data_IF_018307935121
#
_entry.id   IF_018307935121
#
_cell.length_a   1.000
_cell.length_b   1.000
_cell.length_c   1.000
_cell.angle_alpha   90.00
_cell.angle_beta   90.00
_cell.angle_gamma   90.00
#
_symmetry.space_group_name_H-M   'P 1'
#
loop_
_entity.id
_entity.type
_entity.pdbx_description
1 polymer ?
#
# COMPACT_ATOMS: atom_id res chain seq x y z
N UNK A 1 20.93 -6.76 6.36
CA UNK A 1 20.86 -6.17 5.15
C UNK A 1 19.95 -6.68 4.17
N UNK A 2 18.67 -6.30 3.77
CA UNK A 2 17.72 -6.59 2.91
C UNK A 2 18.54 -7.10 1.37
N UNK A 3 18.10 -8.09 0.78
CA UNK A 3 18.49 -8.61 -0.69
C UNK A 3 18.32 -7.15 -1.62
N UNK A 4 19.73 -6.46 -1.76
CA UNK A 4 20.02 -5.72 -2.99
C UNK A 4 19.50 -6.44 -4.23
N UNK A 5 18.31 -6.11 -4.40
CA UNK A 5 18.16 -6.49 -6.17
C UNK A 5 18.50 -5.21 -7.00
N UNK A 6 19.12 -5.80 -8.19
CA UNK A 6 19.99 -5.22 -9.48
C UNK A 6 18.59 -4.86 -9.85
N UNK A 7 17.92 -3.55 -10.27
CA UNK A 7 16.79 -2.96 -10.46
C UNK A 7 17.14 -2.25 -12.04
N UNK A 8 16.36 -2.72 -13.31
CA UNK A 8 15.82 -1.50 -14.30
C UNK A 8 15.23 -0.70 -14.43
N UNK A 9 15.31 0.68 -14.53
CA UNK A 9 14.29 1.83 -14.55
C UNK A 9 14.01 1.44 -16.25
N UNK A 10 12.77 1.35 -16.50
CA UNK A 10 12.28 1.88 -18.02
C UNK A 10 11.66 3.19 -17.90
N UNK A 11 11.68 4.04 -18.62
CA UNK A 11 11.31 5.33 -18.93
C UNK A 11 10.62 5.42 -19.78
N UNK A 12 8.98 5.90 -19.59
CA UNK A 12 8.04 6.60 -20.43
C UNK A 12 7.35 7.77 -20.82
N UNK A 13 7.92 8.53 -21.69
CA UNK A 13 7.42 9.71 -21.70
C UNK A 13 5.83 9.88 -22.09
N UNK A 14 5.61 9.30 -22.53
CA UNK A 14 3.76 8.93 -23.01
C UNK A 14 3.09 8.13 -22.47
N UNK A 15 2.13 8.29 -21.24
CA UNK A 15 1.46 7.67 -20.74
C UNK A 15 0.60 6.15 -21.82
N UNK A 16 0.11 6.61 -22.74
CA UNK A 16 -0.05 5.50 -23.52
C UNK A 16 0.92 4.69 -23.70
N UNK A 17 2.15 5.01 -23.71
CA UNK A 17 3.08 4.13 -24.01
C UNK A 17 3.33 2.89 -22.83
N UNK A 18 2.77 3.37 -21.50
CA UNK A 18 3.19 2.49 -20.72
C UNK A 18 2.88 0.98 -20.22
N UNK A 19 1.20 0.72 -21.22
CA UNK A 19 0.68 -0.06 -21.67
C UNK A 19 1.61 -1.43 -22.81
N UNK A 20 2.02 -0.60 -23.35
CA UNK A 20 2.58 -1.40 -24.50
C UNK A 20 4.01 -1.65 -24.27
N UNK A 21 4.69 -1.28 -23.24
CA UNK A 21 6.17 -1.22 -22.92
C UNK A 21 5.33 -2.75 -21.41
N UNK A 22 4.80 -2.41 -20.63
CA UNK A 22 4.03 -3.52 -19.64
C UNK A 22 3.93 -4.52 -20.25
N UNK A 23 2.98 -4.63 -21.83
CA UNK A 23 2.92 -5.68 -22.67
C UNK A 23 4.00 -6.58 -23.11
N UNK A 24 5.36 -5.50 -23.46
CA UNK A 24 6.78 -6.16 -24.03
C UNK A 24 7.07 -6.97 -22.51
N UNK A 25 7.20 -6.19 -21.12
CA UNK A 25 7.46 -7.25 -20.49
C UNK A 25 7.10 -8.01 -19.43
N UNK A 26 5.72 -8.32 -20.09
CA UNK A 26 5.11 -9.41 -19.25
C UNK A 26 5.51 -10.59 -20.69
N UNK A 27 5.69 -10.14 -22.30
CA UNK A 27 6.51 -11.20 -22.63
C UNK A 27 7.75 -11.76 -22.61
N UNK A 28 8.64 -10.96 -21.65
CA UNK A 28 9.69 -10.96 -21.39
C UNK A 28 9.70 -12.47 -19.74
N UNK A 29 8.55 -12.35 -18.92
CA UNK A 29 8.40 -13.11 -18.43
C UNK A 29 7.66 -12.13 -16.95
N UNK A 30 7.60 -10.70 -17.16
CA UNK A 30 7.38 -10.01 -16.19
C UNK A 30 5.95 -10.24 -15.42
N UNK A 31 5.75 -10.08 -14.18
CA UNK A 31 4.62 -10.57 -13.47
C UNK A 31 4.10 -9.70 -12.84
N UNK A 32 2.72 -9.02 -12.34
CA UNK A 32 2.59 -7.86 -11.40
C UNK A 32 3.05 -8.07 -9.92
N UNK A 33 3.81 -9.07 -9.70
CA UNK A 33 5.05 -9.23 -8.40
C UNK A 33 5.72 -8.54 -8.82
N UNK A 34 6.31 -8.89 -10.26
CA UNK A 34 7.55 -7.98 -10.88
C UNK A 34 7.69 -6.76 -10.53
N UNK A 35 6.57 -6.12 -10.63
CA UNK A 35 6.66 -4.82 -10.57
C UNK A 35 7.27 -4.14 -9.26
N UNK A 36 7.82 -3.41 -8.76
CA UNK A 36 8.63 -3.21 -7.54
C UNK A 36 8.10 -1.89 -7.81
N UNK A 37 8.73 -0.78 -8.56
CA UNK A 37 7.88 0.49 -8.26
C UNK A 37 7.33 1.51 -9.62
N UNK A 38 6.45 1.98 -9.34
CA UNK A 38 5.89 3.26 -10.48
C UNK A 38 5.49 4.54 -10.12
N UNK A 39 6.64 5.22 -10.72
CA UNK A 39 6.42 6.54 -9.91
C UNK A 39 6.52 7.73 -11.08
N UNK A 40 6.04 8.79 -11.43
CA UNK A 40 5.83 9.67 -11.52
C UNK A 40 7.20 11.15 -11.46
N UNK A 41 6.98 11.61 -12.49
CA UNK A 41 8.14 12.89 -12.40
C UNK A 41 6.95 13.64 -12.15
N UNK A 42 7.87 15.36 -12.02
CA UNK A 42 6.70 16.31 -12.18
C UNK A 42 6.02 16.80 -13.39
N UNK A 43 6.36 16.27 -14.51
CA UNK A 43 6.06 16.41 -15.81
C UNK A 43 4.90 15.24 -16.04
N UNK A 44 4.61 14.24 -15.43
CA UNK A 44 3.92 13.19 -15.34
C UNK A 44 5.06 12.11 -16.77
N UNK A 45 5.72 12.19 -16.71
CA UNK A 45 6.68 10.82 -17.61
C UNK A 45 6.76 9.84 -16.39
N UNK A 46 6.45 8.61 -16.85
CA UNK A 46 6.26 7.43 -15.99
C UNK A 46 7.73 6.80 -15.66
N UNK A 47 8.22 6.37 -14.59
CA UNK A 47 9.34 5.58 -14.39
C UNK A 47 9.07 4.54 -14.02
N UNK A 48 9.41 3.38 -14.32
CA UNK A 48 8.71 1.95 -13.82
C UNK A 48 10.14 0.96 -13.47
N UNK A 49 10.59 1.00 -12.22
CA UNK A 49 11.39 -0.21 -11.67
C UNK A 49 10.79 -2.09 -11.51
N UNK A 50 11.84 -2.58 -12.30
CA UNK A 50 11.60 -3.93 -12.27
C UNK A 50 12.89 -4.58 -11.80
N UNK A 51 12.86 -5.45 -11.51
CA UNK A 51 13.96 -6.84 -11.73
C UNK A 51 14.87 -6.91 -12.78
N UNK A 52 16.43 -7.05 -13.02
CA UNK A 52 16.82 -7.78 -13.85
C UNK A 52 16.60 -9.00 -14.24
N UNK A 53 16.23 -9.63 -13.28
CA UNK A 53 15.90 -11.37 -13.20
C UNK A 53 14.80 -11.66 -12.92
N UNK A 54 13.94 -11.62 -13.80
CA UNK A 54 12.60 -11.71 -13.86
C UNK A 54 12.31 -13.52 -13.00
N UNK A 55 12.85 -14.06 -12.61
CA UNK A 55 13.35 -15.51 -12.02
C UNK A 55 12.99 -15.08 -10.67
N UNK A 56 13.99 -14.38 -10.22
CA UNK A 56 14.48 -13.79 -8.74
C UNK A 56 13.03 -13.12 -8.08
N UNK A 57 12.30 -13.14 -8.89
CA UNK A 57 10.94 -12.32 -7.99
C UNK A 57 10.08 -13.66 -7.39
N UNK A 58 10.10 -14.72 -8.25
CA UNK A 58 9.55 -16.06 -6.99
C UNK A 58 10.11 -15.65 -5.46
N UNK A 59 11.42 -15.19 -5.26
CA UNK A 59 11.81 -15.80 -4.19
C UNK A 59 11.46 -14.19 -3.06
N UNK A 60 10.81 -13.07 -3.79
CA UNK A 60 10.71 -11.87 -2.78
C UNK A 60 9.53 -12.01 -2.39
N UNK A 61 8.55 -11.91 -1.55
CA UNK A 61 7.74 -12.42 -0.66
C UNK A 61 6.60 -10.21 -0.46
N UNK A 62 5.67 -10.48 -0.69
CA UNK A 62 5.53 -9.37 -0.39
C UNK A 62 5.29 -8.60 0.79
N UNK A 63 5.78 -8.78 1.44
CA UNK A 63 6.55 -7.77 2.86
C UNK A 63 7.80 -7.56 2.45
N UNK A 64 8.42 -8.42 1.82
CA UNK A 64 10.03 -8.05 1.39
C UNK A 64 10.30 -6.80 0.05
N UNK A 65 9.37 -6.57 -0.71
CA UNK A 65 9.21 -5.64 -1.76
C UNK A 65 9.10 -4.04 -0.50
N UNK A 66 8.36 -4.02 0.68
CA UNK A 66 8.20 -3.01 1.27
C UNK A 66 9.57 -1.80 1.79
N UNK A 67 10.90 -3.09 2.30
CA UNK A 67 11.81 -3.05 2.87
C UNK A 67 12.82 -2.85 1.27
N UNK A 68 12.30 -2.38 0.20
CA UNK A 68 13.30 -2.36 -0.74
C UNK A 68 13.57 -0.67 -0.80
N UNK A 69 14.97 0.28 -1.13
CA UNK A 69 15.03 1.54 -1.43
C UNK A 69 14.51 1.41 -3.10
N UNK A 70 13.96 2.54 -2.81
CA UNK A 70 13.46 3.30 -4.77
C UNK A 70 14.79 3.50 -5.66
N UNK A 71 14.78 3.06 -6.28
CA UNK A 71 16.21 3.08 -7.32
C UNK A 71 16.52 5.38 -7.91
N UNK A 72 15.62 5.74 -7.24
CA UNK A 72 15.39 7.38 -8.00
C UNK A 72 16.27 8.15 -6.97
N UNK A 73 17.46 7.70 -6.64
CA UNK A 73 18.14 8.74 -5.84
C UNK A 73 18.63 10.35 -6.92
N UNK A 74 18.09 11.08 -5.63
CA UNK A 74 17.88 12.36 -5.80
C UNK A 74 17.20 13.11 -6.83
N UNK A 75 16.02 12.55 -7.24
CA UNK A 75 15.25 12.45 -8.28
C UNK A 75 13.77 12.68 -7.32
N UNK A 76 12.74 14.17 -8.01
CA UNK A 76 11.93 14.53 -7.08
C UNK A 76 10.83 13.32 -8.17
N UNK A 77 10.58 12.61 -7.32
CA UNK A 77 9.14 11.33 -8.23
C UNK A 77 8.22 11.22 -7.04
N UNK A 78 6.62 10.97 -8.00
CA UNK A 78 5.69 10.37 -6.91
C UNK A 78 5.52 9.46 -7.16
N UNK A 79 5.29 8.27 -5.79
CA UNK A 79 5.00 6.83 -5.69
C UNK A 79 3.88 6.59 -5.97
N UNK A 80 3.58 5.94 -6.80
CA UNK A 80 2.02 4.92 -6.53
C UNK A 80 2.84 3.51 -5.48
N UNK A 81 1.53 3.72 -4.73
CA UNK A 81 1.39 2.74 -3.89
C UNK A 81 1.35 1.35 -4.15
N UNK A 82 -0.30 1.59 -4.40
CA UNK A 82 -0.81 0.40 -4.93
C UNK A 82 -2.14 0.95 -6.02
N UNK A 83 -2.33 -0.43 -6.83
CA UNK A 83 -3.57 -0.09 -7.74
C UNK A 83 -4.23 -1.36 -8.10
N UNK A 84 -5.44 -1.61 -8.00
CA UNK A 84 -6.66 -1.79 -7.51
C UNK A 84 -7.55 -2.22 -9.17
N UNK A 85 -7.36 -3.25 -9.59
CA UNK A 85 -8.64 -3.58 -10.48
C UNK A 85 -9.92 -4.01 -9.81
N UNK A 86 -11.46 -3.46 -9.96
CA UNK A 86 -11.92 -3.39 -9.47
C UNK A 86 -13.61 -4.10 -10.10
N UNK A 87 -14.83 -4.18 -9.57
CA UNK A 87 -15.33 -4.82 -10.16
C UNK A 87 -15.84 -3.49 -11.67
N UNK A 88 -16.39 -3.94 -12.64
CA UNK A 88 -17.03 -2.83 -13.74
C UNK A 88 -15.60 -2.31 -14.53
N UNK A 89 -14.98 -2.84 -14.23
CA UNK A 89 -13.36 -2.14 -15.09
C UNK A 89 -12.62 -1.17 -14.28
N UNK A 90 -13.38 -0.70 -13.29
CA UNK A 90 -13.10 0.81 -12.31
C UNK A 90 -11.57 0.59 -11.32
N UNK A 91 -11.24 1.68 -11.05
CA UNK A 91 -9.85 1.38 -10.61
C UNK A 91 -9.59 2.38 -9.86
N UNK A 92 -9.04 2.03 -7.78
CA UNK A 92 -9.05 2.25 -7.16
C UNK A 92 -7.67 2.44 -6.94
N UNK A 93 -7.08 3.40 -6.65
CA UNK A 93 -5.20 3.43 -6.59
C UNK A 93 -4.31 4.29 -5.50
N UNK A 94 -3.78 4.24 -4.80
CA UNK A 94 -3.11 4.88 -3.74
C UNK A 94 -2.08 5.07 -4.12
N UNK A 95 -1.09 6.11 -3.67
CA UNK A 95 0.00 6.65 -3.38
C UNK A 95 0.85 7.91 -3.06
N UNK A 96 1.47 8.88 -3.61
CA UNK A 96 1.83 10.22 -2.96
C UNK A 96 0.73 11.35 -3.68
N UNK A 97 0.24 12.01 -2.45
CA UNK A 97 -0.92 12.74 -2.88
C UNK A 97 -0.82 13.34 -4.15
N UNK A 98 1.01 14.00 -4.38
CA UNK A 98 1.25 14.68 -5.30
C UNK A 98 1.01 14.16 -6.96
N UNK A 99 0.56 13.12 -6.84
CA UNK A 99 0.17 12.28 -7.97
C UNK A 99 -0.73 13.05 -8.86
N UNK A 100 -1.77 13.15 -7.99
CA UNK A 100 -2.52 14.66 -8.20
C UNK A 100 -2.33 15.42 -9.51
N UNK A 101 -1.29 16.35 -8.64
CA UNK A 101 -0.50 17.27 -9.44
C UNK A 101 -0.44 16.97 -11.01
N UNK A 102 0.10 15.46 -11.49
CA UNK A 102 1.00 15.19 -12.78
C UNK A 102 0.18 15.01 -13.78
N UNK A 103 -1.11 15.24 -13.60
CA UNK A 103 -2.31 14.95 -14.78
C UNK A 103 -2.22 13.69 -15.18
N UNK A 104 -1.11 13.01 -15.40
CA UNK A 104 -0.99 11.69 -16.62
C UNK A 104 -1.18 10.45 -15.02
N UNK A 105 -1.52 10.51 -14.27
CA UNK A 105 -1.45 9.33 -13.09
C UNK A 105 -2.64 8.69 -13.35
N UNK A 106 -3.98 8.86 -13.50
CA UNK A 106 -5.13 8.01 -13.70
C UNK A 106 -4.98 6.83 -14.99
N UNK A 107 -4.15 7.54 -16.12
CA UNK A 107 -3.75 7.35 -17.56
C UNK A 107 -2.82 5.78 -17.27
N UNK A 108 -1.94 6.06 -16.10
CA UNK A 108 -0.88 5.27 -15.43
C UNK A 108 -1.63 3.76 -15.07
N UNK A 109 -2.21 4.49 -14.26
CA UNK A 109 -3.24 3.74 -13.36
C UNK A 109 -4.14 2.69 -13.73
N UNK A 110 -5.02 3.58 -14.99
CA UNK A 110 -5.80 2.55 -16.13
C UNK A 110 -4.57 1.60 -16.61
N UNK A 111 -3.47 1.96 -17.02
CA UNK A 111 -2.66 1.38 -18.35
C UNK A 111 -2.55 0.30 -16.86
N UNK A 112 -2.16 0.14 -15.67
CA UNK A 112 -1.79 -1.15 -14.95
C UNK A 112 -2.94 -1.67 -14.60
N UNK A 113 -4.15 -1.19 -14.42
CA UNK A 113 -5.36 -2.05 -14.44
C UNK A 113 -5.90 -3.68 -15.68
N UNK A 114 -5.64 -2.26 -16.81
CA UNK A 114 -5.80 -3.14 -18.49
C UNK A 114 -4.42 -4.07 -18.27
N UNK A 115 -3.48 -4.08 -18.13
CA UNK A 115 -2.47 -5.08 -17.71
C UNK A 115 -2.87 -6.20 -16.98
N UNK A 116 -3.25 -5.82 -16.19
CA UNK A 116 -3.17 -6.99 -15.20
C UNK A 116 -4.68 -7.74 -15.15
N UNK A 117 -5.61 -7.68 -16.34
CA UNK A 117 -6.74 -8.76 -16.86
C UNK A 117 -5.97 -9.90 -17.62
N UNK A 118 -4.25 -9.87 -18.42
CA UNK A 118 -4.22 -10.43 -18.88
C UNK A 118 -2.95 -11.48 -17.60
N UNK A 119 -3.65 -11.23 -16.18
CA UNK A 119 -3.13 -12.01 -15.36
C UNK A 119 -3.95 -12.18 -14.18
N UNK A 120 -3.77 -13.47 -13.36
CA UNK A 120 -4.47 -13.69 -12.02
C UNK A 120 -4.85 -13.14 -11.39
N UNK A 121 -3.85 -12.06 -11.11
CA UNK A 121 -3.95 -10.67 -10.31
C UNK A 121 -4.64 -9.86 -10.46
N UNK A 122 -5.80 -9.36 -9.26
CA UNK A 122 -6.45 -8.09 -9.53
C UNK A 122 -6.05 -6.90 -8.82
N UNK A 123 -4.75 -6.99 -8.55
CA UNK A 123 -4.20 -5.90 -7.43
C UNK A 123 -2.39 -5.50 -8.06
N UNK A 124 -1.59 -5.05 -8.24
CA UNK A 124 -0.30 -4.89 -7.71
C UNK A 124 -0.41 -3.55 -6.49
N UNK A 125 0.91 -4.18 -5.60
CA UNK A 125 1.51 -3.51 -4.53
C UNK A 125 2.96 -3.29 -5.06
N UNK A 126 3.30 -1.91 -4.88
CA UNK A 126 4.52 -1.31 -5.30
C UNK A 126 5.50 -1.49 -3.22
N UNK A 127 6.55 -0.86 -3.86
CA UNK A 127 7.71 -1.27 -2.77
C UNK A 127 7.60 0.01 -1.92
N UNK A 128 6.49 1.52 -2.37
CA UNK A 128 6.88 2.52 -1.69
C UNK A 128 6.16 2.76 -0.57
N UNK A 129 6.15 3.27 0.70
CA UNK A 129 5.02 3.72 1.59
C UNK A 129 4.85 5.28 1.17
N UNK A 130 4.04 5.98 0.96
CA UNK A 130 3.67 7.19 0.65
C UNK A 130 3.95 8.31 1.83
N UNK A 131 4.88 9.16 1.43
CA UNK A 131 4.88 10.25 2.73
C UNK A 131 3.58 10.68 2.53
N UNK A 132 2.82 11.53 2.36
CA UNK A 132 1.47 11.89 2.36
C UNK A 132 0.28 11.31 1.09
N UNK A 133 -0.12 10.04 2.19
CA UNK A 133 -0.94 9.48 1.42
C UNK A 133 -2.12 9.82 0.74
N UNK A 134 -2.87 9.38 -0.31
CA UNK A 134 -4.09 9.61 -1.05
C UNK A 134 -4.39 8.53 -1.66
N UNK A 135 -5.42 8.58 -2.20
CA UNK A 135 -6.33 7.54 -3.01
C UNK A 135 -7.48 7.85 -3.77
N UNK A 136 -7.51 7.69 -4.65
CA UNK A 136 -8.31 8.04 -5.92
C UNK A 136 -9.14 6.88 -6.38
N UNK A 137 -10.50 6.78 -7.02
CA UNK A 137 -10.94 6.20 -7.82
C UNK A 137 -11.11 7.15 -8.86
N UNK A 138 -11.02 5.70 -9.96
CA UNK A 138 -11.48 6.25 -11.41
C UNK A 138 -12.29 5.23 -12.62
N UNK A 139 -12.96 5.88 -13.44
CA UNK A 139 -13.62 4.54 -14.26
C UNK A 139 -13.04 4.09 -15.69
N UNK A 140 -12.03 5.31 -15.91
CA UNK A 140 -11.11 5.32 -17.18
C UNK A 140 -10.25 6.13 -17.12
N UNK A 141 -9.91 6.47 -18.27
CA UNK A 141 -8.63 7.46 -18.44
C UNK A 141 -8.97 8.91 -18.63
N UNK A 142 -10.61 9.04 -19.27
CA UNK A 142 -11.01 10.07 -19.76
C UNK A 142 -12.54 10.39 -19.07
N UNK A 143 -12.29 10.07 -17.91
CA UNK A 143 -13.47 9.97 -16.80
C UNK A 143 -12.91 10.98 -15.96
N UNK A 144 -13.95 11.78 -14.93
CA UNK A 144 -13.52 12.64 -13.83
C UNK A 144 -12.66 11.15 -12.85
N UNK A 145 -11.50 12.11 -12.11
CA UNK A 145 -11.23 11.34 -10.79
C UNK A 145 -11.72 11.38 -9.48
N UNK A 146 -12.30 10.82 -9.13
CA UNK A 146 -12.90 10.93 -7.64
C UNK A 146 -11.48 10.96 -6.63
N UNK A 147 -11.53 12.38 -5.91
CA UNK A 147 -10.38 12.21 -4.80
C UNK A 147 -10.77 12.11 -3.67
N UNK A 148 -10.83 10.64 -3.62
CA UNK A 148 -11.34 9.86 -2.00
C UNK A 148 -10.63 11.26 -0.74
N UNK A 149 -9.37 11.28 -0.78
CA UNK A 149 -9.03 12.19 0.58
C UNK A 149 -9.26 13.15 0.43
N UNK A 150 -9.83 14.22 -0.32
CA UNK A 150 -10.64 15.42 -0.91
C UNK A 150 -12.28 15.01 0.25
N UNK A 151 -12.81 13.98 0.42
CA UNK A 151 -13.56 13.35 1.00
C UNK A 151 -13.33 13.33 2.54
N UNK A 152 -12.23 13.42 2.61
CA UNK A 152 -11.73 12.62 3.98
C UNK A 152 -11.04 11.58 3.79
N UNK A 153 -11.25 10.36 2.96
CA UNK A 153 -10.73 9.01 3.11
C UNK A 153 -8.99 9.29 2.73
N UNK A 154 -8.12 8.92 3.44
CA UNK A 154 -6.94 8.66 3.34
C UNK A 154 -5.92 7.74 2.88
N UNK A 155 -6.46 6.58 3.55
CA UNK A 155 -6.10 5.50 3.04
C UNK A 155 -6.96 4.12 2.57
N UNK A 156 -6.99 3.71 1.38
CA UNK A 156 -8.43 2.87 0.69
C UNK A 156 -7.31 1.28 0.40
N UNK A 157 -8.07 0.50 1.42
CA UNK A 157 -7.56 -0.97 1.42
C UNK A 157 -8.88 -1.78 0.64
N UNK A 158 -8.45 -2.53 -0.59
CA UNK A 158 -9.76 -3.84 -0.70
C UNK A 158 -10.29 -4.61 -0.33
N UNK A 159 -11.31 -4.98 -0.17
CA UNK A 159 -11.67 -6.76 0.14
C UNK A 159 -12.15 -7.80 -0.83
N UNK A 160 -12.50 -8.32 -0.38
CA UNK A 160 -13.17 -9.28 -1.37
C UNK A 160 -14.88 -8.72 -1.60
N UNK A 161 -14.93 -7.88 -0.78
CA UNK A 161 -16.77 -7.78 -1.02
C UNK A 161 -16.69 -5.72 -1.18
N UNK A 162 -15.92 -4.98 -1.14
CA UNK A 162 -15.89 -3.98 -1.23
C UNK A 162 -14.32 -2.87 -0.58
N UNK A 163 -14.49 -1.82 0.06
CA UNK A 163 -13.61 -1.28 0.20
C UNK A 163 -13.45 -0.50 1.66
N UNK A 164 -12.45 -0.33 1.91
CA UNK A 164 -12.33 -0.52 3.52
C UNK A 164 -11.31 0.96 3.53
N UNK A 165 -11.83 2.02 4.49
CA UNK A 165 -11.29 3.17 4.74
C UNK A 165 -10.57 3.68 5.56
N UNK A 166 -10.12 4.76 6.13
CA UNK A 166 -9.86 5.65 7.39
C UNK A 166 -10.40 6.62 7.01
N UNK A 167 -10.35 8.14 7.75
CA UNK A 167 -10.49 9.19 7.66
C UNK A 167 -9.36 10.15 8.53
N UNK A 168 -9.27 11.14 7.93
CA UNK A 168 -8.51 11.67 8.50
C UNK A 168 -8.80 12.31 9.61
N UNK A 169 -7.24 12.38 11.42
CA UNK A 169 -7.79 12.57 12.84
C UNK A 169 -9.77 12.26 12.89
N UNK A 170 -9.59 10.31 12.55
CA UNK A 170 -11.15 10.18 12.74
C UNK A 170 -10.30 8.44 13.74
N UNK A 171 -10.79 7.68 14.39
CA UNK A 171 -10.62 7.05 14.98
C UNK A 171 -11.38 5.54 14.33
N UNK A 172 -12.60 5.71 13.40
CA UNK A 172 -13.27 4.52 12.77
C UNK A 172 -12.99 4.39 11.57
N UNK A 173 -13.22 3.44 11.01
CA UNK A 173 -13.41 3.12 9.82
C UNK A 173 -14.11 2.56 9.54
N UNK A 174 -14.71 3.15 7.84
CA UNK A 174 -15.37 3.27 7.26
C UNK A 174 -15.16 2.05 6.15
N UNK A 175 -16.75 1.40 5.76
CA UNK A 175 -16.81 0.65 4.34
C UNK A 175 -17.75 1.26 3.62
N UNK A 176 -17.28 0.67 1.89
CA UNK A 176 -18.08 0.69 0.60
C UNK A 176 -18.21 -0.43 -0.04
N UNK A 177 -19.35 -1.28 0.04
CA UNK A 177 -19.98 -2.96 -0.51
C UNK A 177 -19.53 -2.04 -2.12
N UNK A 178 -19.57 -3.50 -2.85
CA UNK A 178 -19.15 -3.14 -4.11
C UNK A 178 -21.01 -3.10 -4.60
N UNK A 179 -21.38 -3.32 -4.17
CA UNK A 179 -22.95 -3.08 -4.82
C UNK A 179 -23.60 -1.65 -4.47
N UNK A 180 -23.22 -1.11 -3.54
CA UNK A 180 -23.37 0.59 -3.34
C UNK A 180 -22.77 1.07 -4.44
N UNK A 181 -21.07 1.11 -4.56
CA UNK A 181 -20.47 1.28 -5.74
C UNK A 181 -20.80 1.22 -6.87
N UNK A 182 -21.43 0.11 -6.94
CA UNK A 182 -21.78 -0.20 -8.78
C UNK A 182 -23.32 0.20 -8.71
N UNK A 183 -24.50 1.06 -7.64
CA UNK A 183 -25.48 1.28 -7.99
C UNK A 183 -25.05 2.97 -8.28
N UNK A 184 -24.61 2.90 -7.31
CA UNK A 184 -24.36 4.73 -7.16
C UNK A 184 -22.96 5.42 -8.13
N UNK A 185 -22.19 4.50 -8.93
CA UNK A 185 -21.28 4.81 -10.37
C UNK A 185 -20.43 5.50 -9.89
N UNK A 186 -20.55 5.69 -8.49
CA UNK A 186 -19.24 6.78 -7.85
C UNK A 186 -18.95 6.06 -6.30
N UNK A 187 -17.60 6.75 -5.55
CA UNK A 187 -17.31 6.10 -4.32
C UNK A 187 -18.33 7.34 -3.29
N UNK A 188 -18.87 8.46 -3.97
CA UNK A 188 -19.34 9.47 -3.07
C UNK A 188 -19.71 9.10 -2.24
N UNK A 189 -20.94 8.17 -2.58
CA UNK A 189 -22.23 8.16 -1.46
C UNK A 189 -21.81 6.27 -0.71
N UNK A 190 -22.65 5.70 0.04
CA UNK A 190 -22.57 4.51 0.55
C UNK A 190 -21.73 4.26 1.33
N UNK A 191 -20.62 4.84 1.47
CA UNK A 191 -20.03 4.23 3.26
C UNK A 191 -20.56 4.42 5.17
N UNK A 192 -20.40 3.19 5.10
CA UNK A 192 -20.71 2.79 6.54
C UNK A 192 -19.98 2.53 8.05
N UNK A 193 -19.81 3.33 8.59
CA UNK A 193 -18.97 3.03 9.79
C UNK A 193 -18.98 1.66 10.38
N UNK A 194 -17.89 0.79 10.78
CA UNK A 194 -18.02 -0.86 10.21
C UNK A 194 -16.93 -0.59 11.85
N UNK A 195 -16.13 0.17 12.28
CA UNK A 195 -15.48 0.15 13.08
C UNK A 195 -15.05 1.04 13.89
N UNK A 196 -14.59 1.10 15.70
CA UNK A 196 -14.48 1.93 16.06
C UNK A 196 -13.33 1.58 17.28
N UNK A 197 -11.90 2.45 17.12
CA UNK A 197 -10.70 2.23 17.79
C UNK A 197 -11.12 2.66 18.87
N UNK A 198 -10.42 2.15 19.89
CA UNK A 198 -10.41 2.60 21.31
C UNK A 198 -8.56 2.66 21.62
N UNK A 199 -8.00 2.96 20.52
CA UNK A 199 -6.70 3.43 20.65
C UNK A 199 -6.31 4.73 19.92
N UNK A 200 -7.25 5.28 20.30
CA UNK A 200 -7.60 7.18 19.45
C UNK A 200 -7.55 7.01 17.82
N UNK A 201 -6.67 7.78 17.23
CA UNK A 201 -7.13 8.15 15.82
C UNK A 201 -6.24 7.01 14.69
N UNK A 202 -7.17 6.73 13.84
CA UNK A 202 -6.47 5.50 13.35
C UNK A 202 -5.66 6.03 12.44
N UNK A 203 -4.33 6.15 12.02
CA UNK A 203 -3.30 6.68 11.18
C UNK A 203 -2.51 6.28 9.97
N UNK A 204 -2.80 4.35 10.32
CA UNK A 204 -2.50 3.95 8.71
C UNK A 204 -3.63 2.64 8.88
N UNK A 205 -4.01 2.16 7.83
CA UNK A 205 -4.00 1.15 7.66
C UNK A 205 -3.31 0.27 7.00
N UNK A 206 -2.84 -1.32 6.80
CA UNK A 206 -2.52 -2.27 6.15
C UNK A 206 -2.76 -2.08 5.05
N UNK A 207 -1.71 -2.61 3.88
CA UNK A 207 -1.85 -1.92 2.40
C UNK A 207 -2.67 -3.74 2.26
N UNK A 208 -3.14 -4.07 2.63
CA UNK A 208 -4.35 -5.67 2.51
C UNK A 208 -4.42 -6.03 3.55
N UNK A 209 -5.79 -6.89 3.01
CA UNK A 209 -6.55 -7.71 4.00
C UNK A 209 -5.91 -8.76 3.58
N UNK A 210 -5.00 -9.75 4.39
CA UNK A 210 -4.80 -11.17 4.72
C UNK A 210 -5.56 -11.74 5.26
N UNK A 211 -6.11 -12.94 4.64
CA UNK A 211 -7.02 -14.19 5.63
C UNK A 211 -8.37 -13.46 6.42
N UNK A 212 -8.68 -12.34 5.94
CA UNK A 212 -9.83 -11.40 6.42
C UNK A 212 -9.06 -10.94 7.73
N UNK A 213 -7.77 -11.01 7.53
CA UNK A 213 -6.90 -10.09 8.76
C UNK A 213 -7.11 -8.55 8.15
N UNK A 214 -7.19 -7.35 9.01
CA UNK A 214 -6.69 -6.37 8.53
C UNK A 214 -5.32 -5.89 9.83
N UNK A 215 -4.46 -5.10 9.91
CA UNK A 215 -3.80 -4.24 10.96
C UNK A 215 -4.23 -2.81 10.62
N UNK A 216 -4.58 -2.35 11.49
CA UNK A 216 -4.75 -0.75 11.98
C UNK A 216 -3.59 -0.21 13.11
N UNK A 217 -3.22 0.49 12.24
CA UNK A 217 -2.12 1.61 13.24
C UNK A 217 -2.94 2.54 13.55
N UNK A 218 -2.91 2.96 15.19
CA UNK A 218 -3.48 3.86 15.96
C UNK A 218 -2.48 4.58 16.30
N UNK A 219 -2.98 5.85 17.01
CA UNK A 219 -2.27 7.20 17.96
C UNK A 219 -1.42 6.14 19.17
N UNK A 220 -2.04 5.33 19.88
CA UNK A 220 -1.89 4.79 20.93
C UNK A 220 -0.93 3.29 20.68
N UNK A 221 -0.77 2.66 19.78
CA UNK A 221 -0.62 1.31 19.25
C UNK A 221 -1.31 0.79 18.32
N UNK A 222 -0.98 -0.67 18.16
CA UNK A 222 -1.35 -1.23 16.88
C UNK A 222 -2.94 -2.52 17.01
N UNK A 223 -3.77 -2.36 16.39
CA UNK A 223 -5.26 -3.37 16.63
C UNK A 223 -5.16 -4.07 15.51
N UNK A 224 -5.61 -5.74 15.55
CA UNK A 224 -5.56 -6.46 14.34
C UNK A 224 -7.17 -6.84 14.43
N UNK A 225 -8.35 -6.39 13.53
CA UNK A 225 -9.20 -6.75 13.23
C UNK A 225 -10.10 -7.76 12.04
N UNK A 226 -10.74 -8.75 12.24
CA UNK A 226 -11.43 -9.51 11.81
C UNK A 226 -12.05 -8.85 10.58
N UNK A 227 -12.44 -9.07 9.23
CA UNK A 227 -13.21 -8.42 8.18
C UNK A 227 -13.92 -9.30 7.60
N UNK A 228 -13.98 -10.98 8.20
CA UNK A 228 -14.93 -11.95 7.33
C UNK A 228 -15.97 -11.78 6.90
N UNK A 229 -16.78 -11.01 8.28
CA UNK A 229 -18.38 -10.36 8.17
C UNK A 229 -18.37 -9.44 7.91
N UNK A 230 -17.79 -8.81 7.02
CA UNK A 230 -18.29 -7.10 6.50
C UNK A 230 -19.46 -7.37 5.78
N UNK A 231 -20.49 -6.58 5.99
CA UNK A 231 -20.28 -5.57 6.70
C UNK A 231 -20.82 -5.47 8.02
N UNK A 232 -21.57 -6.34 8.48
CA UNK A 232 -22.21 -6.82 9.75
C UNK A 232 -21.57 -6.25 10.55
N UNK A 233 -20.40 -7.47 10.83
CA UNK A 233 -19.81 -7.65 12.09
C UNK A 233 -18.02 -7.36 11.52
N UNK A 234 -17.51 -6.72 12.18
CA UNK A 234 -15.56 -6.27 12.55
C UNK A 234 -15.43 -6.80 14.42
N UNK A 235 -14.40 -7.54 13.98
CA UNK A 235 -13.99 -8.15 15.86
C UNK A 235 -12.68 -8.17 15.62
N UNK A 236 -12.63 -7.11 16.69
CA UNK A 236 -10.55 -6.67 17.83
C UNK A 236 -10.56 -8.18 17.41
N UNK A 237 -9.09 -8.90 17.34
CA UNK A 237 -8.88 -9.88 17.37
C UNK A 237 -7.51 -10.33 18.25
N UNK A 238 -6.68 -8.49 18.16
CA UNK A 238 -5.52 -8.21 18.79
C UNK A 238 -5.23 -6.75 19.14
N UNK A 239 -4.73 -6.32 20.11
CA UNK A 239 -4.51 -4.96 20.74
C UNK A 239 -3.09 -5.02 21.22
N UNK A 240 -2.42 -4.15 20.60
CA UNK A 240 -1.13 -3.72 21.20
C UNK A 240 -0.46 -2.50 21.73
N UNK A 241 -0.45 -2.26 22.94
CA UNK A 241 -0.35 -0.72 23.25
C UNK A 241 0.93 -0.56 22.42
N UNK A 242 1.65 0.47 22.41
CA UNK A 242 2.87 0.53 21.67
C UNK A 242 3.10 2.13 21.96
N UNK A 243 4.52 2.50 21.90
CA UNK A 243 5.32 3.97 21.64
C UNK A 243 4.40 4.40 20.44
N UNK A 244 3.32 5.77 20.81
CA UNK A 244 3.86 6.59 19.24
C UNK A 244 4.83 6.14 17.85
N UNK A 245 4.22 5.96 16.86
CA UNK A 245 5.30 6.40 15.49
C UNK A 245 6.07 5.04 14.41
N UNK A 246 5.49 3.58 15.45
CA UNK A 246 5.59 2.50 14.65
C UNK A 246 3.91 2.37 13.97
N UNK A 247 4.03 1.82 12.33
CA UNK A 247 2.86 1.86 11.79
C UNK A 247 3.38 0.10 11.01
N UNK A 248 2.11 -0.61 10.84
CA UNK A 248 2.07 -1.30 10.38
C UNK A 248 1.41 -1.97 8.76
N UNK A 249 2.72 -1.98 7.86
CA UNK A 249 2.67 -1.42 6.42
C UNK A 249 2.32 -2.68 5.64
N UNK A 250 2.61 -3.88 6.01
CA UNK A 250 2.13 -5.05 5.47
C UNK A 250 2.34 -6.36 6.28
N UNK A 251 2.43 -7.40 5.80
CA UNK A 251 2.50 -9.00 5.93
C UNK A 251 3.39 -9.19 5.11
N UNK A 252 4.22 -10.57 5.44
CA UNK A 252 4.47 -11.32 5.06
C UNK A 252 3.66 -12.23 5.33
N UNK A 253 3.52 -13.25 4.24
CA UNK A 253 2.54 -14.66 4.04
C UNK A 253 3.27 -15.80 5.20
N UNK A 254 2.65 -15.94 6.33
CA UNK A 254 2.64 -16.47 7.23
C UNK A 254 2.80 -16.00 8.57
N UNK A 255 2.97 -14.86 8.55
CA UNK A 255 2.89 -13.53 9.74
C UNK A 255 3.77 -13.20 10.23
N UNK A 256 5.39 -12.63 9.75
CA UNK A 256 6.10 -11.96 9.87
C UNK A 256 5.71 -10.62 9.27
N UNK A 257 5.81 -9.28 9.87
CA UNK A 257 5.53 -7.87 9.95
C UNK A 257 6.71 -7.40 9.28
N UNK A 258 6.09 -6.18 7.68
CA UNK A 258 6.51 -5.14 7.14
C UNK A 258 6.17 -3.60 8.16
N UNK A 259 7.06 -3.41 9.17
CA UNK A 259 6.92 -2.28 9.71
C UNK A 259 7.67 -1.03 9.82
N UNK A 260 7.15 0.05 9.52
CA UNK A 260 7.72 1.68 9.36
C UNK A 260 7.86 2.00 10.88
N UNK A 261 8.34 3.41 11.01
CA UNK A 261 8.59 4.40 12.01
C UNK A 261 8.54 5.45 11.23
N UNK A 262 7.99 6.23 12.14
CA UNK A 262 7.75 8.07 11.58
C UNK A 262 7.20 8.90 12.56
N UNK A 263 7.36 10.00 12.51
CA UNK A 263 6.72 11.03 12.86
C UNK A 263 5.01 11.16 12.95
N UNK A 264 4.19 11.15 14.58
CA UNK A 264 3.04 10.83 14.15
C UNK A 264 2.50 12.45 13.76
N UNK A 265 1.07 12.40 12.35
CA UNK A 265 0.77 13.40 12.34
C UNK A 265 -0.83 13.30 12.67
N UNK A 266 -1.72 14.32 12.29
CA UNK A 266 -3.07 14.05 12.28
C UNK A 266 -3.90 13.45 11.16
N UNK A 267 -2.55 12.65 9.74
CA UNK A 267 -2.87 12.03 8.92
C UNK A 267 -1.96 10.87 8.63
N UNK A 268 -1.38 10.57 9.39
CA UNK A 268 -0.54 9.74 9.75
C UNK A 268 0.94 9.50 9.79
N UNK A 269 1.44 9.08 9.13
CA UNK A 269 3.39 9.08 9.87
C UNK A 269 3.84 9.78 8.82
N UNK A 270 4.69 10.85 8.98
CA UNK A 270 5.91 11.77 8.43
C UNK A 270 7.44 11.01 8.62
N UNK A 271 8.54 11.40 8.05
CA UNK A 271 9.26 11.20 8.06
C UNK A 271 9.78 9.91 8.00
N UNK A 272 9.19 8.94 7.87
CA UNK A 272 8.69 7.41 7.85
C UNK A 272 10.38 6.92 7.11
N UNK A 273 11.23 5.94 7.71
CA UNK A 273 12.18 4.88 7.62
C UNK A 273 10.88 3.66 6.66
N UNK A 274 12.35 3.37 5.80
CA UNK A 274 12.08 2.05 5.09
C UNK A 274 11.46 1.02 6.22
N UNK A 275 10.25 -0.07 5.32
CA UNK A 275 9.91 -0.66 6.45
C UNK A 275 11.00 -1.67 6.58
N UNK A 276 11.27 -2.19 7.83
CA UNK A 276 12.09 -3.55 8.26
C UNK A 276 10.71 -4.81 8.46
N UNK A 277 11.54 -5.68 8.62
CA UNK A 277 10.71 -6.93 8.76
C UNK A 277 11.02 -7.30 9.77
N UNK A 278 10.15 -7.81 10.42
CA UNK A 278 10.08 -7.83 11.78
C UNK A 278 8.79 -9.34 12.08
N UNK A 279 9.32 -10.30 13.27
CA UNK A 279 8.96 -11.73 13.29
C UNK A 279 9.74 -12.76 12.11
N UNK A 280 9.13 -13.55 12.60
CA UNK A 280 8.83 -14.78 11.70
C UNK A 280 7.79 -15.74 11.42
N UNK A 281 7.81 -16.41 10.78
CA UNK A 281 6.47 -17.33 10.37
C UNK A 281 5.62 -17.90 11.46
N UNK A 282 4.75 -17.19 11.84
CA UNK A 282 3.65 -17.72 12.34
C UNK A 282 3.52 -17.04 13.62
N UNK A 283 4.21 -15.67 13.85
CA UNK A 283 4.26 -14.51 14.54
C UNK A 283 3.12 -14.07 14.81
N UNK A 284 2.20 -14.08 15.79
CA UNK A 284 0.91 -13.16 16.06
C UNK A 284 1.44 -11.39 16.16
N UNK A 285 0.42 -10.42 16.00
CA UNK A 285 0.37 -8.67 16.10
C UNK A 285 1.06 -9.02 17.87
N UNK A 286 0.26 -9.45 18.86
CA UNK A 286 0.80 -9.67 20.11
C UNK A 286 2.23 -9.87 20.37
N UNK A 287 3.15 -10.47 19.65
CA UNK A 287 4.43 -11.13 19.36
C UNK A 287 5.07 -9.66 19.38
N UNK A 288 4.90 -8.72 18.42
CA UNK A 288 5.69 -8.23 17.84
C UNK A 288 6.75 -7.17 18.69
N UNK A 289 6.08 -6.55 19.88
CA UNK A 289 6.45 -5.45 21.27
C UNK A 289 7.77 -5.94 21.58
N UNK A 290 7.91 -7.41 21.56
CA UNK A 290 9.19 -8.34 22.24
C UNK A 290 9.99 -8.52 21.42
N UNK A 291 10.05 -8.00 19.77
CA UNK A 291 10.70 -8.57 18.19
C UNK A 291 11.21 -7.15 17.85
N UNK A 292 10.30 -6.30 18.16
CA UNK A 292 10.92 -4.69 17.57
C UNK A 292 12.41 -4.68 19.19
N UNK A 293 11.95 -4.70 20.45
CA UNK A 293 13.08 -4.77 21.22
C UNK A 293 14.20 -5.28 21.20
N UNK A 294 13.96 -6.47 20.36
CA UNK A 294 15.16 -7.29 20.49
C UNK A 294 15.96 -6.94 19.40
N UNK A 295 15.11 -6.19 17.92
CA UNK A 295 15.94 -5.82 17.02
C UNK A 295 16.65 -4.38 17.41
N UNK A 296 15.93 -3.44 17.95
CA UNK A 296 16.58 -1.87 18.94
C UNK A 296 18.07 -2.56 19.09
N UNK A 297 17.81 -3.47 19.61
CA UNK A 297 19.57 -4.28 20.22
C UNK A 297 20.04 -4.74 19.63
N UNK A 298 19.91 -5.32 18.26
CA UNK A 298 21.13 -5.93 17.42
C UNK A 298 21.29 -4.67 16.44
N UNK A 299 20.70 -4.05 16.47
CA UNK A 299 20.94 -2.56 15.36
C UNK A 299 22.37 -1.47 16.44
N UNK A 300 21.83 -1.85 17.82
CA UNK A 300 22.84 -0.75 18.52
C UNK A 300 23.84 -1.76 18.91
N UNK A 301 23.76 -3.13 19.02
CA UNK A 301 25.20 -3.80 19.08
C UNK A 301 26.27 -3.85 17.89
N UNK A 302 25.66 -4.29 16.82
CA UNK A 302 26.24 -3.68 15.35
C UNK A 302 26.74 -2.45 15.19
N UNK A 303 26.21 -1.38 15.57
CA UNK A 303 27.07 0.06 15.11
C UNK A 303 28.55 -0.16 16.60
N UNK A 304 28.19 -0.18 17.44
CA UNK A 304 29.21 -0.48 18.61
C UNK A 304 30.62 -1.78 18.55
N UNK A 305 30.11 -2.59 16.99
CA UNK A 305 31.28 -3.07 16.97
C UNK A 305 32.09 -2.93 15.43
N UNK A 306 31.76 -1.57 15.18
CA UNK A 306 32.42 -0.95 13.66
C UNK A 306 33.32 0.47 14.30
N UNK A 307 33.96 0.32 15.75
CA UNK A 307 34.42 1.39 15.74
C UNK A 307 35.69 0.47 17.02
#
# INVERSE_FOLDING_TARGET
MAPMFATRVYHYRDPAAVILGLKELRKQGLTPRGLLFVALDPRGETNIAVPEDFDAITSIRVGDKLSLVPPWEGQRVFHFDAVHRLPGDTVLWNGDRRLGDTGSAPEVACALSEWLKGSSAKNVFLGCTPHVPGSWWTVDHLSAVTDLHAMGFLDCVVTTGGIIARKIDDRRLFYLDFQSLSQNGSPTDGWQEVFTSEMGNILLLERRVLQYRLVLTCEQGLIEIDVSHLPDLVIETARVPMRSGFGVVGRIDNGAFAVTAGTIEPWGLTNMSPAMLVGSPTEKLLDLPRTLRQSEREIDTSQVRKD
#
